data_IF_924995001025
#
_entry.id   IF_924995001025
#
_cell.length_a   1.000
_cell.length_b   1.000
_cell.length_c   1.000
_cell.angle_alpha   90.00
_cell.angle_beta   90.00
_cell.angle_gamma   90.00
#
_symmetry.space_group_name_H-M   'P 1'
#
loop_
_entity.id
_entity.type
_entity.pdbx_description
1 polymer ?
#
# COMPACT_ATOMS: atom_id res chain seq x y z
N UNK A 1 -31.74 -10.58 -33.99
CA UNK A 1 -31.62 -10.43 -32.76
C UNK A 1 -29.90 -10.15 -32.34
N UNK A 2 -29.92 -8.67 -32.00
CA UNK A 2 -28.49 -8.21 -31.76
C UNK A 2 -28.63 -8.91 -29.91
N UNK A 3 -27.19 -9.12 -29.91
CA UNK A 3 -26.58 -9.50 -28.88
C UNK A 3 -26.70 -8.31 -27.84
N UNK A 4 -26.94 -8.52 -26.49
CA UNK A 4 -26.82 -7.32 -25.38
C UNK A 4 -25.16 -6.63 -25.07
N UNK A 5 -25.27 -5.53 -25.38
CA UNK A 5 -23.86 -5.18 -24.89
C UNK A 5 -23.12 -5.76 -23.65
N UNK A 6 -22.03 -6.28 -23.84
CA UNK A 6 -21.03 -6.58 -22.67
C UNK A 6 -20.87 -5.45 -21.33
N UNK A 7 -21.52 -5.69 -20.55
CA UNK A 7 -20.57 -4.55 -19.51
C UNK A 7 -20.05 -5.21 -18.33
N UNK A 8 -18.70 -4.71 -18.01
CA UNK A 8 -17.94 -5.34 -17.17
C UNK A 8 -17.94 -4.88 -15.92
N UNK A 9 -18.09 -5.70 -14.75
CA UNK A 9 -18.15 -4.75 -13.36
C UNK A 9 -17.07 -5.73 -12.77
N UNK A 10 -16.84 -4.43 -11.72
CA UNK A 10 -15.45 -4.86 -10.33
C UNK A 10 -16.17 -5.77 -9.73
N UNK A 11 -15.18 -7.31 -9.36
CA UNK A 11 -15.82 -8.38 -8.58
C UNK A 11 -16.01 -7.42 -6.90
N UNK A 12 -15.56 -6.17 -6.33
CA UNK A 12 -15.95 -5.91 -4.79
C UNK A 12 -14.83 -6.96 -4.39
N UNK A 13 -14.40 -7.63 -4.54
CA UNK A 13 -13.03 -8.23 -3.54
C UNK A 13 -11.82 -7.60 -3.52
N UNK A 14 -11.88 -6.42 -3.93
CA UNK A 14 -10.60 -5.63 -4.15
C UNK A 14 -10.50 -4.37 -3.23
N UNK A 15 -10.25 -4.17 -2.19
CA UNK A 15 -10.31 -2.84 -1.15
C UNK A 15 -9.27 -1.97 -1.62
N UNK A 16 -9.22 -1.56 -2.68
CA UNK A 16 -8.75 -0.08 -3.13
C UNK A 16 -8.85 1.12 -2.25
N UNK A 17 -8.15 1.51 -1.51
CA UNK A 17 -8.44 2.16 -0.39
C UNK A 17 -8.36 1.87 0.92
N UNK A 18 -8.72 0.71 1.75
CA UNK A 18 -7.71 0.52 2.78
C UNK A 18 -6.52 -0.81 2.45
N UNK A 19 -5.64 0.24 2.13
CA UNK A 19 -4.78 -0.54 0.98
C UNK A 19 -4.49 -1.62 1.67
N UNK A 20 -3.61 -1.64 2.53
CA UNK A 20 -3.05 -2.96 3.31
C UNK A 20 -3.01 -3.41 4.78
N UNK A 21 -4.51 -4.06 4.73
CA UNK A 21 -4.65 -4.83 6.33
C UNK A 21 -3.49 -5.78 6.73
N UNK A 22 -3.20 -5.58 7.32
CA UNK A 22 -1.93 -6.83 7.86
C UNK A 22 -3.23 -7.76 8.92
N UNK A 23 -2.87 -8.64 8.47
CA UNK A 23 -4.25 -9.89 8.80
C UNK A 23 -4.31 -10.49 10.44
N UNK A 24 -5.38 -10.00 10.54
CA UNK A 24 -5.45 -10.57 12.44
C UNK A 24 -4.38 -11.50 12.91
N UNK A 25 -3.44 -11.47 13.64
CA UNK A 25 -2.57 -12.45 14.03
C UNK A 25 -1.26 -12.33 13.72
N UNK A 26 -1.23 -11.67 12.78
CA UNK A 26 0.30 -11.45 12.49
C UNK A 26 1.20 -11.07 13.11
N UNK A 27 1.91 -11.20 13.78
CA UNK A 27 2.82 -10.74 14.93
C UNK A 27 3.69 -9.13 14.93
N UNK A 28 3.55 -8.62 15.49
CA UNK A 28 4.26 -7.15 15.27
C UNK A 28 5.90 -6.58 14.45
N UNK A 29 6.52 -7.52 15.52
CA UNK A 29 8.10 -7.29 14.64
C UNK A 29 8.37 -7.56 13.13
N UNK A 30 7.61 -8.76 12.88
CA UNK A 30 7.16 -9.39 11.26
C UNK A 30 6.73 -8.35 10.58
N UNK A 31 5.87 -7.93 10.95
CA UNK A 31 4.93 -6.82 10.34
C UNK A 31 5.49 -5.87 9.58
N UNK A 32 6.61 -5.33 11.29
CA UNK A 32 7.24 -3.62 10.65
C UNK A 32 8.68 -4.09 10.25
N UNK A 33 9.22 -5.07 10.26
CA UNK A 33 10.19 -5.95 9.22
C UNK A 33 9.74 -5.42 8.11
N UNK A 34 8.80 -6.24 7.67
CA UNK A 34 8.48 -5.46 6.09
C UNK A 34 8.27 -4.60 6.05
N UNK A 35 7.57 -3.60 6.74
CA UNK A 35 7.33 -1.81 6.53
C UNK A 35 8.62 -1.42 6.87
N UNK A 36 9.68 -1.74 7.34
CA UNK A 36 10.79 -1.26 7.35
C UNK A 36 11.47 -1.31 5.88
N UNK A 37 11.53 -2.35 5.43
CA UNK A 37 11.69 -2.61 3.72
C UNK A 37 11.25 -1.59 3.12
N UNK A 38 9.66 -1.98 3.18
CA UNK A 38 9.00 -1.23 2.29
C UNK A 38 9.45 0.15 2.16
N UNK A 39 9.72 0.80 3.59
CA UNK A 39 10.10 2.78 3.68
C UNK A 39 11.65 2.68 2.77
N UNK A 40 12.54 1.66 3.14
CA UNK A 40 13.59 1.63 2.15
C UNK A 40 13.64 1.60 0.67
N UNK A 41 12.93 1.02 0.16
CA UNK A 41 12.50 1.16 -1.26
C UNK A 41 11.55 2.46 -1.58
N UNK A 42 11.02 2.83 -0.57
CA UNK A 42 10.52 4.15 -1.41
C UNK A 42 11.28 5.36 -0.97
N UNK A 43 12.35 5.30 -0.14
CA UNK A 43 13.69 6.60 -0.04
C UNK A 43 14.58 6.33 -0.83
N UNK A 44 14.25 4.97 -1.30
CA UNK A 44 15.35 5.41 -2.84
C UNK A 44 14.62 5.36 -4.52
N UNK A 45 13.08 5.50 -4.24
CA UNK A 45 12.54 5.90 -5.49
C UNK A 45 12.25 7.30 -5.72
N UNK A 46 12.31 7.89 -4.34
CA UNK A 46 12.10 9.20 -3.58
C UNK A 46 13.76 10.19 -4.36
N UNK A 47 14.52 9.41 -4.05
CA UNK A 47 16.19 9.90 -4.40
C UNK A 47 16.31 9.88 -5.81
N UNK A 48 15.87 8.85 -6.78
CA UNK A 48 16.25 8.48 -7.95
C UNK A 48 15.27 9.30 -9.07
N UNK A 49 13.75 9.86 -8.19
CA UNK A 49 12.80 10.92 -8.85
C UNK A 49 13.71 12.42 -8.74
N UNK A 50 14.58 12.56 -7.38
CA UNK A 50 14.84 14.14 -7.52
C UNK A 50 15.92 14.11 -7.62
N UNK A 51 16.93 13.02 -8.28
CA UNK A 51 18.21 12.76 -8.40
C UNK A 51 18.07 12.99 -10.29
N UNK A 52 17.31 12.49 -10.87
CA UNK A 52 17.26 11.99 -12.19
C UNK A 52 16.11 12.32 -13.05
N UNK A 53 15.35 13.22 -12.42
CA UNK A 53 13.87 13.92 -12.79
C UNK A 53 12.86 12.67 -13.43
N UNK A 54 13.54 11.42 -12.62
CA UNK A 54 12.44 10.56 -13.06
C UNK A 54 10.87 10.03 -12.75
N UNK A 55 10.02 10.67 -13.44
CA UNK A 55 8.60 10.90 -12.89
C UNK A 55 7.66 9.70 -12.57
N UNK A 56 8.18 8.35 -13.01
CA UNK A 56 8.10 7.16 -12.90
C UNK A 56 8.61 6.66 -11.46
N UNK A 57 9.53 7.08 -11.21
CA UNK A 57 10.29 6.90 -9.74
C UNK A 57 9.32 7.69 -8.75
N UNK A 58 9.18 8.92 -9.05
CA UNK A 58 8.34 10.04 -8.18
C UNK A 58 6.90 9.28 -8.37
N UNK A 59 6.16 8.77 -9.07
CA UNK A 59 5.21 8.65 -8.62
C UNK A 59 4.79 7.20 -8.26
N UNK A 60 5.64 6.27 -7.99
CA UNK A 60 5.84 5.22 -7.53
C UNK A 60 5.86 5.37 -5.84
N UNK A 61 7.03 6.05 -5.83
CA UNK A 61 7.35 6.56 -4.20
C UNK A 61 5.85 7.03 -3.72
N UNK A 62 5.22 8.58 -4.28
CA UNK A 62 3.76 9.17 -4.09
C UNK A 62 2.82 7.84 -2.98
N UNK A 63 2.57 7.00 -4.69
CA UNK A 63 1.57 5.73 -4.15
C UNK A 63 1.48 4.61 -3.52
N UNK A 64 3.18 4.49 -2.99
CA UNK A 64 3.80 3.40 -1.86
C UNK A 64 4.17 4.47 -0.94
N UNK A 65 4.18 5.11 -0.50
CA UNK A 65 4.27 6.24 0.66
C UNK A 65 2.75 6.42 1.50
N UNK A 66 1.33 6.37 0.40
CA UNK A 66 0.56 6.07 1.15
C UNK A 66 0.39 4.68 1.42
N UNK A 67 0.93 3.81 1.18
CA UNK A 67 0.89 2.37 1.42
C UNK A 67 1.25 2.20 2.89
N UNK A 68 2.80 2.88 2.97
CA UNK A 68 3.13 2.63 4.00
C UNK A 68 2.23 3.36 4.97
N UNK A 69 2.19 4.38 4.82
CA UNK A 69 0.50 5.17 5.89
C UNK A 69 -0.28 4.13 6.23
N UNK A 70 -1.01 3.87 5.38
CA UNK A 70 -2.11 2.43 6.14
C UNK A 70 -1.32 1.24 6.94
N UNK A 71 -0.57 1.08 6.27
CA UNK A 71 -0.07 -0.13 7.63
C UNK A 71 0.59 0.50 8.63
N UNK A 72 0.92 1.90 8.81
CA UNK A 72 1.42 2.02 10.21
C UNK A 72 -0.01 2.18 11.28
N UNK A 73 -1.24 2.56 10.92
CA UNK A 73 -2.77 3.44 11.23
C UNK A 73 -2.66 1.68 10.92
N UNK A 74 -2.61 0.68 10.33
CA UNK A 74 -3.18 -0.43 11.40
C UNK A 74 -2.67 -0.94 11.95
N UNK A 75 -1.10 -1.30 12.51
CA UNK A 75 -0.65 -1.11 13.37
C UNK A 75 -0.67 -0.84 14.61
N UNK A 76 -0.93 0.89 14.81
CA UNK A 76 -1.16 1.42 15.99
C UNK A 76 -2.36 1.06 16.50
N UNK A 77 -3.36 0.65 15.56
CA UNK A 77 -4.73 0.20 15.61
C UNK A 77 -4.54 -0.75 16.73
N UNK A 78 -3.52 -2.18 16.03
CA UNK A 78 -3.91 -3.06 16.97
C UNK A 78 -3.58 -3.08 17.97
N UNK A 79 -2.38 -2.31 18.15
CA UNK A 79 -1.43 -1.59 19.59
C UNK A 79 -2.52 -1.16 20.25
N UNK A 80 -3.15 -0.38 20.12
CA UNK A 80 -4.31 0.20 20.86
C UNK A 80 -5.44 -0.30 21.31
N UNK A 81 -5.79 -1.23 20.85
CA UNK A 81 -6.85 -2.76 20.91
C UNK A 81 -6.03 -3.14 21.98
N UNK A 82 -5.07 -3.10 22.55
CA UNK A 82 -4.34 -4.58 23.56
C UNK A 82 -4.19 -3.67 24.74
N UNK A 83 -4.75 -2.22 24.95
CA UNK A 83 -4.32 -1.60 26.37
C UNK A 83 -5.63 -1.65 27.12
#
# INVERSE_FOLDING_TARGET
MSAPPITWATAGRTECLELYQIRPGVPFEDAFGELSVLLGCIRHLTCEAEMEGCVLSGSSARVLSALAKGLIDDMELGMKRRR
#
